data_IF_755521969452
#
_entry.id   IF_755521969452
#
_cell.length_a   1.000
_cell.length_b   1.000
_cell.length_c   1.000
_cell.angle_alpha   90.00
_cell.angle_beta   90.00
_cell.angle_gamma   90.00
#
_symmetry.space_group_name_H-M   'P 1'
#
loop_
_entity.id
_entity.type
_entity.pdbx_description
1 polymer ?
#
# COMPACT_ATOMS: atom_id res chain seq x y z
N UNK A 1 18.96 8.54 7.56
CA UNK A 1 19.18 8.37 5.94
C UNK A 1 18.83 7.10 5.69
N UNK A 2 18.38 7.13 4.35
CA UNK A 2 17.18 6.19 3.35
C UNK A 2 18.34 5.68 2.71
N UNK A 3 18.61 4.40 2.50
CA UNK A 3 19.35 3.82 1.60
C UNK A 3 18.45 2.65 0.56
N UNK A 4 18.06 2.82 -0.47
CA UNK A 4 17.22 2.90 -1.06
C UNK A 4 18.23 1.48 -2.71
N UNK A 5 18.52 0.55 -2.34
CA UNK A 5 18.38 -0.34 -4.06
C UNK A 5 17.81 -0.24 -4.96
N UNK A 6 18.28 -0.20 -6.35
CA UNK A 6 17.47 -0.19 -7.23
C UNK A 6 16.67 -1.14 -8.04
N UNK A 7 15.45 -1.30 -8.07
CA UNK A 7 15.15 -2.76 -9.16
C UNK A 7 16.57 -3.13 -10.05
N UNK A 8 17.15 -4.69 -9.93
CA UNK A 8 17.26 -5.02 -11.18
C UNK A 8 16.71 -6.13 -11.71
N UNK A 9 16.62 -6.23 -12.99
CA UNK A 9 15.73 -7.50 -13.53
C UNK A 9 16.02 -9.11 -12.39
N UNK A 10 17.19 -9.27 -11.89
CA UNK A 10 17.87 -10.19 -11.62
C UNK A 10 16.70 -10.59 -9.97
N UNK A 11 16.36 -9.43 -9.36
CA UNK A 11 16.09 -9.52 -7.71
C UNK A 11 14.57 -9.94 -7.97
N UNK A 12 13.68 -9.65 -9.34
CA UNK A 12 12.26 -10.67 -9.75
C UNK A 12 12.79 -12.06 -9.32
N UNK A 13 13.54 -12.56 -10.57
CA UNK A 13 14.07 -13.69 -10.68
C UNK A 13 14.44 -14.30 -9.41
N UNK A 14 14.82 -13.77 -8.36
CA UNK A 14 15.04 -14.38 -7.47
C UNK A 14 13.89 -14.51 -6.07
N UNK A 15 12.88 -13.74 -6.43
CA UNK A 15 11.80 -13.58 -5.44
C UNK A 15 11.88 -12.43 -4.54
N UNK A 16 12.83 -11.86 -4.72
CA UNK A 16 13.15 -10.61 -3.62
C UNK A 16 12.11 -9.49 -4.05
N UNK A 17 12.66 -8.72 -2.95
CA UNK A 17 11.53 -7.31 -2.67
C UNK A 17 12.10 -6.70 -3.68
N UNK A 18 11.18 -6.01 -4.50
CA UNK A 18 11.47 -4.41 -5.28
C UNK A 18 11.93 -3.80 -4.78
N UNK A 19 11.72 -3.13 -3.13
CA UNK A 19 12.81 -2.26 -2.30
C UNK A 19 13.41 -2.97 -1.49
N UNK A 20 14.52 -2.81 -1.22
CA UNK A 20 15.47 -2.84 -0.25
C UNK A 20 16.13 -1.91 0.19
N UNK A 21 16.56 -1.77 1.58
CA UNK A 21 17.59 -0.57 2.01
C UNK A 21 17.12 -1.18 3.42
N UNK A 22 17.73 0.37 4.63
CA UNK A 22 17.47 0.06 6.09
C UNK A 22 17.33 1.93 5.92
N UNK A 23 16.62 2.21 7.10
CA UNK A 23 16.45 3.69 7.60
C UNK A 23 17.28 3.69 8.80
N UNK A 24 17.96 4.68 8.84
CA UNK A 24 18.79 5.42 10.10
C UNK A 24 18.12 6.21 11.04
N UNK A 25 17.92 5.88 11.66
CA UNK A 25 17.41 7.14 13.42
C UNK A 25 18.55 7.25 14.14
N UNK A 26 18.77 9.12 13.57
CA UNK A 26 20.22 9.87 14.16
C UNK A 26 19.43 10.39 15.80
N UNK A 27 20.14 10.23 16.73
CA UNK A 27 19.94 11.24 17.76
C UNK A 27 20.42 12.67 17.73
N UNK A 28 19.08 12.88 18.07
CA UNK A 28 19.34 15.16 17.40
C UNK A 28 20.35 15.62 18.11
N UNK A 29 21.02 14.80 19.08
CA UNK A 29 21.65 16.11 20.16
C UNK A 29 23.21 15.77 19.81
N UNK A 30 23.84 14.21 19.59
CA UNK A 30 24.63 13.84 19.72
C UNK A 30 25.37 13.72 18.38
N UNK A 31 24.23 13.19 16.88
CA UNK A 31 24.36 12.65 15.64
C UNK A 31 24.39 10.93 15.82
N UNK A 32 24.62 10.88 17.18
CA UNK A 32 24.68 9.08 17.08
C UNK A 32 23.51 8.32 16.73
N UNK A 33 23.69 7.07 16.18
CA UNK A 33 23.16 6.03 15.33
C UNK A 33 22.16 5.64 16.46
N UNK A 34 20.95 5.74 16.51
CA UNK A 34 20.04 4.98 17.91
C UNK A 34 19.40 3.58 17.39
N UNK A 35 18.97 3.72 16.16
CA UNK A 35 18.07 2.66 15.17
C UNK A 35 18.47 2.33 13.87
N UNK A 36 18.39 1.31 13.85
CA UNK A 36 18.43 0.54 12.16
C UNK A 36 17.12 -0.16 12.13
N UNK A 37 16.54 0.60 11.06
CA UNK A 37 15.29 -0.08 10.90
C UNK A 37 15.15 -0.46 9.17
N UNK A 38 13.93 -1.92 9.21
CA UNK A 38 13.97 -2.39 7.87
C UNK A 38 13.50 -1.16 6.94
N UNK A 39 13.70 -0.77 5.77
CA UNK A 39 13.31 0.29 4.97
C UNK A 39 11.76 -0.43 4.48
N UNK A 40 11.37 -1.42 4.09
CA UNK A 40 10.44 -2.32 3.56
C UNK A 40 9.11 -1.96 5.02
N UNK A 41 9.33 -1.84 5.90
CA UNK A 41 8.28 -1.50 7.14
C UNK A 41 7.95 0.15 7.33
N UNK A 42 9.35 0.98 6.96
CA UNK A 42 8.73 2.42 6.90
C UNK A 42 8.28 2.89 5.02
N UNK A 43 8.50 2.03 4.47
CA UNK A 43 7.89 2.20 2.89
C UNK A 43 6.30 1.54 3.35
N UNK A 44 5.97 0.75 3.42
CA UNK A 44 5.06 0.29 3.90
C UNK A 44 4.01 1.38 4.69
N UNK A 45 4.38 1.35 6.28
CA UNK A 45 3.31 2.35 6.83
C UNK A 45 3.38 3.43 6.55
N UNK A 46 4.87 4.33 6.21
CA UNK A 46 4.50 6.01 6.01
C UNK A 46 3.42 5.91 4.57
N UNK A 47 3.80 5.25 3.34
CA UNK A 47 2.92 5.32 2.96
C UNK A 47 1.27 5.31 2.97
N UNK A 48 0.92 4.30 3.57
CA UNK A 48 -0.13 4.10 3.89
C UNK A 48 -0.43 5.17 4.93
N UNK A 49 -0.21 5.72 5.53
CA UNK A 49 -0.38 7.17 6.56
C UNK A 49 -0.51 8.06 5.90
N UNK A 50 0.60 8.85 4.50
CA UNK A 50 0.26 9.85 4.18
C UNK A 50 -0.84 9.92 3.18
N UNK A 51 -0.52 8.72 2.40
CA UNK A 51 -2.06 8.48 1.40
C UNK A 51 -3.35 8.49 2.75
N UNK A 52 -3.53 7.99 3.99
CA UNK A 52 -4.62 7.95 4.74
C UNK A 52 -5.14 9.57 5.25
N UNK A 53 -4.17 10.45 5.29
CA UNK A 53 -3.99 11.66 5.52
C UNK A 53 -4.65 12.77 4.47
N UNK A 54 -4.11 12.06 3.86
CA UNK A 54 -4.83 13.30 2.05
C UNK A 54 -6.25 12.28 2.31
N UNK A 55 -6.55 11.63 2.35
CA UNK A 55 -8.05 10.95 2.51
C UNK A 55 -9.05 11.22 3.48
N UNK A 56 -8.44 11.15 4.68
CA UNK A 56 -9.43 12.02 5.96
C UNK A 56 -9.41 13.42 5.29
N UNK A 57 -8.51 14.29 4.69
CA UNK A 57 -8.67 15.68 4.42
C UNK A 57 -9.98 15.91 2.74
N UNK A 58 -9.64 14.90 2.43
CA UNK A 58 -10.25 15.63 0.85
C UNK A 58 -11.20 14.11 0.33
N UNK A 59 -10.82 12.76 1.11
CA UNK A 59 -12.35 12.37 0.52
C UNK A 59 -13.84 12.60 0.77
N UNK A 60 -14.72 12.08 0.57
CA UNK A 60 -16.20 12.75 0.58
C UNK A 60 -16.86 12.08 1.81
N UNK A 61 -17.21 12.74 2.84
CA UNK A 61 -18.19 11.85 3.72
C UNK A 61 -19.18 11.09 3.08
N UNK A 62 -18.97 9.78 3.61
CA UNK A 62 -19.76 8.97 3.42
C UNK A 62 -19.33 7.57 2.16
N UNK A 63 -17.79 7.92 1.67
CA UNK A 63 -17.55 7.24 0.80
C UNK A 63 -17.35 5.72 1.23
N UNK A 64 -17.70 5.07 0.53
CA UNK A 64 -18.44 3.56 0.67
C UNK A 64 -17.63 2.45 0.13
N UNK A 65 -17.07 2.94 -1.05
CA UNK A 65 -16.32 2.35 -1.81
C UNK A 65 -15.02 2.47 -2.50
N UNK A 66 -13.62 1.58 -1.94
CA UNK A 66 -12.14 2.21 -2.18
C UNK A 66 -11.69 1.72 -3.18
N UNK A 67 -10.95 2.13 -4.03
CA UNK A 67 -10.17 1.23 -5.34
C UNK A 67 -8.93 1.76 -5.33
N UNK A 68 -8.23 0.30 -4.70
CA UNK A 68 -6.64 0.36 -4.55
C UNK A 68 -6.12 0.03 -5.85
N UNK A 69 -5.81 1.10 -6.95
CA UNK A 69 -4.26 1.07 -8.07
C UNK A 69 -3.12 0.63 -7.87
N UNK A 70 -3.31 -0.34 -8.27
CA UNK A 70 -1.87 -1.94 -8.25
C UNK A 70 -2.10 -2.58 -7.19
N UNK A 71 -1.64 -3.48 -7.46
CA UNK A 71 -1.74 -5.37 -6.93
C UNK A 71 0.10 -5.03 -5.70
N UNK A 72 0.41 -3.78 -5.96
CA UNK A 72 2.15 -4.03 -5.93
C UNK A 72 2.29 -4.56 -4.35
N UNK A 73 3.55 -4.00 -3.55
CA UNK A 73 4.08 -4.33 -2.02
C UNK A 73 3.41 -3.53 -1.32
N UNK A 74 2.82 -2.79 -1.61
CA UNK A 74 1.69 -1.78 -0.49
C UNK A 74 0.18 -1.66 -0.64
N UNK A 75 -0.24 -2.13 -1.25
CA UNK A 75 -1.96 -2.74 -1.53
C UNK A 75 -2.25 -3.26 -0.13
N UNK A 76 -1.83 -4.18 0.15
CA UNK A 76 -2.66 -4.58 1.10
C UNK A 76 -2.21 -4.10 2.65
N UNK A 77 -1.55 -3.14 2.72
CA UNK A 77 -1.43 -2.35 3.87
C UNK A 77 -2.44 -1.05 3.56
N UNK A 78 -2.47 -0.44 2.13
CA UNK A 78 -3.17 0.57 2.18
C UNK A 78 -4.62 0.10 2.14
N UNK A 79 -5.03 -1.21 2.08
CA UNK A 79 -6.34 -1.73 2.02
C UNK A 79 -6.98 -1.68 3.72
N UNK A 80 -5.99 -2.29 4.44
CA UNK A 80 -6.62 -2.62 5.91
C UNK A 80 -6.12 -1.05 6.19
N UNK A 81 -5.10 0.11 6.26
CA UNK A 81 -5.56 1.54 6.92
C UNK A 81 -6.66 2.31 6.55
N UNK A 82 -6.98 2.40 4.98
CA UNK A 82 -8.59 2.88 5.14
C UNK A 82 -9.58 1.75 5.80
N UNK A 83 -9.58 1.04 5.53
CA UNK A 83 -10.56 -0.38 6.14
C UNK A 83 -11.07 0.28 7.73
N UNK A 84 -9.78 0.15 8.71
CA UNK A 84 -9.52 0.90 9.86
C UNK A 84 -9.57 1.90 10.30
N UNK A 85 -9.70 2.99 9.04
CA UNK A 85 -9.98 4.73 9.24
C UNK A 85 -11.26 4.96 8.93
N UNK A 86 -11.93 4.59 7.75
CA UNK A 86 -12.94 4.82 7.51
C UNK A 86 -14.34 3.28 7.97
N UNK A 87 -14.57 3.80 8.86
CA UNK A 87 -15.90 2.80 8.92
C UNK A 87 -17.18 2.56 8.15
N UNK A 88 -17.30 3.45 7.08
CA UNK A 88 -18.42 3.58 6.29
C UNK A 88 -17.65 2.86 5.17
N UNK A 89 -16.70 1.99 4.47
CA UNK A 89 -16.14 1.45 3.62
C UNK A 89 -16.69 0.03 3.71
N UNK A 90 -17.53 -0.07 3.18
CA UNK A 90 -18.26 -1.29 2.41
C UNK A 90 -17.54 -2.33 1.11
N UNK A 91 -16.84 -1.96 0.54
CA UNK A 91 -16.05 -2.77 -0.90
C UNK A 91 -14.63 -1.70 -0.64
N UNK A 92 -13.83 -2.74 -0.83
CA UNK A 92 -12.11 -3.02 -1.55
C UNK A 92 -11.88 -3.21 -2.54
N UNK A 93 -11.89 -2.64 -3.77
CA UNK A 93 -11.31 -3.35 -4.74
C UNK A 93 -9.79 -3.38 -4.78
N UNK A 94 -9.28 -4.00 -5.29
CA UNK A 94 -7.71 -4.33 -6.06
C UNK A 94 -7.68 -4.14 -7.18
N UNK A 95 -7.52 -3.04 -7.77
CA UNK A 95 -6.89 -3.55 -9.41
C UNK A 95 -5.19 -3.90 -10.09
N UNK A 96 -5.42 -3.75 -10.78
CA UNK A 96 -3.49 -4.38 -11.71
C UNK A 96 -3.96 -4.95 -13.00
N UNK A 97 -2.92 -4.27 -13.78
CA UNK A 97 -2.76 -4.42 -15.21
C UNK A 97 -2.36 -6.27 -15.64
N UNK A 98 -1.88 -6.88 -14.65
CA UNK A 98 -1.70 -8.22 -14.61
C UNK A 98 -2.61 -9.01 -13.53
N UNK A 99 -3.22 -9.87 -14.13
CA UNK A 99 -4.48 -10.68 -13.40
C UNK A 99 -3.79 -11.52 -12.28
N UNK A 100 -2.89 -12.13 -12.54
CA UNK A 100 -1.73 -12.98 -11.55
C UNK A 100 -1.41 -11.91 -10.45
N UNK A 101 -1.07 -11.04 -10.09
CA UNK A 101 -0.44 -9.76 -8.91
C UNK A 101 -2.13 -9.48 -8.18
N UNK A 102 -3.64 -9.42 -8.67
CA UNK A 102 -4.26 -9.64 -7.96
C UNK A 102 -5.19 -10.51 -7.16
N UNK A 103 -4.95 -11.84 -8.37
CA UNK A 103 -4.55 -12.98 -7.55
C UNK A 103 -4.14 -13.35 -6.15
N UNK A 104 -2.58 -12.81 -6.74
CA UNK A 104 -1.46 -12.83 -5.29
C UNK A 104 -1.76 -12.06 -4.18
N UNK A 105 -2.37 -10.75 -4.50
CA UNK A 105 -2.77 -10.15 -3.09
C UNK A 105 -4.03 -10.90 -2.77
N UNK A 106 -5.22 -10.96 -3.02
CA UNK A 106 -6.21 -11.72 -2.73
C UNK A 106 -6.21 -12.82 -1.67
N UNK A 107 -4.87 -13.63 -2.08
CA UNK A 107 -4.45 -14.89 -1.05
C UNK A 107 -3.49 -14.50 -0.18
N UNK A 108 -3.37 -13.14 0.24
CA UNK A 108 -2.64 -12.85 1.21
C UNK A 108 -3.16 -12.76 2.68
N UNK A 109 -2.56 -13.59 3.57
CA UNK A 109 -3.23 -13.19 4.99
C UNK A 109 -3.65 -12.23 5.53
N UNK A 110 -2.40 -10.95 5.38
CA UNK A 110 -2.34 -9.55 4.77
C UNK A 110 -4.08 -9.42 5.06
N UNK A 111 -4.68 -9.58 3.97
CA UNK A 111 -6.15 -9.60 3.39
C UNK A 111 -6.96 -10.52 4.16
N UNK A 112 -7.43 -9.86 5.73
CA UNK A 112 -8.53 -10.55 6.35
C UNK A 112 -9.65 -8.89 6.40
N UNK A 113 -10.47 -8.68 6.10
CA UNK A 113 -11.60 -7.84 6.54
C UNK A 113 -12.74 -7.69 5.62
N UNK A 114 -14.31 -7.94 6.59
CA UNK A 114 -14.79 -8.66 6.08
C UNK A 114 -15.95 -7.75 4.83
N UNK A 115 -15.47 -7.09 3.90
CA UNK A 115 -15.86 -6.10 2.98
C UNK A 115 -15.48 -7.17 1.85
N UNK A 116 -16.34 -7.04 1.06
CA UNK A 116 -16.75 -8.07 -0.22
C UNK A 116 -15.18 -7.86 -1.65
N UNK A 117 -14.21 -8.36 -1.45
CA UNK A 117 -12.85 -7.40 -2.22
C UNK A 117 -12.94 -8.33 -3.24
N UNK A 118 -13.54 -7.53 -5.02
CA UNK A 118 -13.71 -8.03 -5.72
C UNK A 118 -12.45 -7.68 -6.81
N UNK A 119 -11.82 -8.46 -7.95
CA UNK A 119 -10.82 -7.95 -8.70
C UNK A 119 -11.75 -7.38 -9.52
N UNK A 120 -10.75 -6.19 -9.12
CA UNK A 120 -11.38 -4.39 -9.80
C UNK A 120 -11.63 -4.95 -11.62
N UNK A 121 -13.12 -5.23 -12.29
CA UNK A 121 -13.14 -4.71 -13.92
C UNK A 121 -12.89 -3.13 -13.73
N UNK A 122 -12.63 -3.03 -15.31
CA UNK A 122 -13.06 -1.07 -15.63
C UNK A 122 -14.20 -0.55 -15.07
N UNK A 123 -15.72 -1.02 -14.64
CA UNK A 123 -16.56 -0.30 -13.80
C UNK A 123 -16.01 -0.29 -12.78
N UNK A 124 -15.48 -0.93 -11.87
CA UNK A 124 -15.08 -0.29 -10.58
C UNK A 124 -14.36 0.82 -10.56
N UNK A 125 -13.29 1.16 -11.53
CA UNK A 125 -13.17 2.61 -11.33
C UNK A 125 -13.99 3.64 -11.52
N UNK A 126 -15.00 3.58 -12.33
CA UNK A 126 -16.34 4.22 -12.56
C UNK A 126 -16.93 4.49 -11.39
N UNK A 127 -17.42 3.47 -10.50
CA UNK A 127 -18.26 3.30 -9.47
C UNK A 127 -17.06 3.70 -8.09
N UNK A 128 -15.90 4.15 -7.57
CA UNK A 128 -15.48 4.13 -6.97
C UNK A 128 -15.52 5.91 -6.42
N UNK A 129 -15.97 5.87 -5.08
CA UNK A 129 -16.23 7.05 -4.37
C UNK A 129 -14.64 7.60 -3.90
N UNK A 130 -13.84 6.95 -3.73
CA UNK A 130 -12.11 7.03 -3.69
C UNK A 130 -11.19 6.37 -4.17
N UNK A 131 -9.88 6.65 -4.94
CA UNK A 131 -9.09 6.28 -5.35
C UNK A 131 -7.95 6.06 -5.16
N UNK A 132 -6.79 5.32 -4.74
CA UNK A 132 -6.02 5.69 -4.40
C UNK A 132 -4.89 4.58 -5.32
N UNK A 133 -3.97 5.83 -5.80
CA UNK A 133 -2.59 5.08 -6.48
C UNK A 133 -1.81 4.62 -5.61
N UNK A 134 -1.03 3.54 -5.95
CA UNK A 134 0.17 2.59 -5.32
C UNK A 134 0.66 1.65 -6.90
N UNK A 135 0.86 2.82 -8.05
CA UNK A 135 1.22 2.11 -9.28
C UNK A 135 2.65 2.14 -8.91
N UNK A 136 3.67 1.19 -9.01
CA UNK A 136 4.87 1.23 -9.08
C UNK A 136 5.14 1.67 -10.59
N UNK A 137 6.63 2.50 -10.46
CA UNK A 137 6.85 3.45 -10.91
C UNK A 137 8.46 2.07 -11.87
#
# INVERSE_FOLDING_TARGET
MTFLSPKTGLSQVKGLPSVQGAVLLFDGDCGTVRAVIDSRLVTHYKTAADSLLGAQCLARAGSRHLVVLGAGAVAGTLARAYDAAFPDIERISIWSRRPWQRARQAASPTIRSPSSRTAAAHLDLMMASYVVGAVNA
#
